data_IF_862114467827
#
_entry.id   IF_862114467827
#
_cell.length_a   1.000
_cell.length_b   1.000
_cell.length_c   1.000
_cell.angle_alpha   90.00
_cell.angle_beta   90.00
_cell.angle_gamma   90.00
#
_symmetry.space_group_name_H-M   'P 1'
#
loop_
_entity.id
_entity.type
_entity.pdbx_description
1 polymer ?
#
# COMPACT_ATOMS: atom_id res chain seq x y z
N UNK A 1 -4.81 -8.89 -33.36
CA UNK A 1 -3.41 -9.29 -34.00
C UNK A 1 -2.72 -8.28 -33.27
N UNK A 2 -1.67 -9.23 -32.35
CA UNK A 2 -0.59 -9.57 -31.59
C UNK A 2 0.22 -8.74 -32.09
N UNK A 3 0.76 -7.86 -31.93
CA UNK A 3 1.91 -7.01 -32.69
C UNK A 3 2.95 -7.11 -31.56
N UNK A 4 4.34 -8.13 -31.58
CA UNK A 4 5.26 -8.03 -30.84
C UNK A 4 5.81 -7.14 -30.92
N UNK A 5 6.42 -6.35 -29.77
CA UNK A 5 7.47 -4.92 -30.14
C UNK A 5 8.78 -5.56 -29.62
N UNK A 6 9.74 -5.62 -30.42
CA UNK A 6 11.02 -6.48 -30.44
C UNK A 6 12.16 -4.70 -30.36
N UNK A 7 12.70 -4.49 -29.18
CA UNK A 7 13.74 -3.37 -29.03
C UNK A 7 14.96 -4.15 -28.49
N UNK A 8 16.07 -3.44 -29.43
CA UNK A 8 16.93 -3.81 -29.79
C UNK A 8 18.23 -2.81 -28.57
N UNK A 9 17.77 -2.00 -27.67
CA UNK A 9 18.30 -1.35 -27.32
C UNK A 9 17.45 -0.94 -25.75
N UNK A 10 18.05 -1.36 -24.55
CA UNK A 10 17.19 -0.60 -23.48
C UNK A 10 16.16 0.25 -23.53
N UNK A 11 14.80 0.17 -23.90
CA UNK A 11 14.22 0.99 -23.87
C UNK A 11 13.56 1.40 -22.96
N UNK A 12 13.20 2.36 -22.57
CA UNK A 12 12.04 2.88 -21.31
C UNK A 12 10.42 3.01 -22.17
N UNK A 13 10.12 2.17 -21.76
CA UNK A 13 8.48 1.52 -21.59
C UNK A 13 7.71 3.02 -21.11
N UNK A 14 7.00 3.47 -21.49
CA UNK A 14 6.54 4.77 -21.11
C UNK A 14 4.76 4.47 -21.28
N UNK A 15 4.45 4.29 -20.45
CA UNK A 15 2.45 3.61 -20.43
C UNK A 15 1.76 5.20 -19.74
N UNK A 16 1.19 5.70 -21.02
CA UNK A 16 0.57 7.38 -21.00
C UNK A 16 -1.47 6.79 -20.78
N UNK A 17 -1.51 6.98 -19.67
CA UNK A 17 -3.07 7.24 -19.68
C UNK A 17 -3.74 8.79 -20.05
N UNK A 18 -4.78 8.46 -20.49
CA UNK A 18 -5.59 9.82 -21.16
C UNK A 18 -7.09 9.67 -20.60
N UNK A 19 -7.79 11.08 -20.52
CA UNK A 19 -8.88 10.90 -19.83
C UNK A 19 -9.65 10.29 -21.31
N UNK A 20 -10.70 9.45 -21.76
CA UNK A 20 -11.17 8.85 -22.66
C UNK A 20 -12.11 10.19 -23.04
N UNK A 21 -12.86 11.37 -22.45
CA UNK A 21 -14.10 11.79 -22.17
C UNK A 21 -13.20 13.26 -23.06
N UNK A 22 -11.78 14.06 -22.67
CA UNK A 22 -11.47 14.92 -23.04
C UNK A 22 -10.14 15.03 -23.87
N UNK A 23 -9.99 13.65 -23.77
CA UNK A 23 -8.08 12.99 -23.93
C UNK A 23 -6.90 13.68 -23.70
N UNK A 24 -7.24 14.30 -22.53
CA UNK A 24 -5.64 14.88 -21.93
C UNK A 24 -5.25 13.81 -21.14
N UNK A 25 -3.64 13.77 -22.06
CA UNK A 25 -3.02 13.08 -20.92
C UNK A 25 -2.74 13.60 -19.64
N UNK A 26 -2.86 12.54 -18.77
CA UNK A 26 -3.26 12.89 -17.17
C UNK A 26 -1.28 12.51 -17.08
N UNK A 27 -0.97 14.03 -17.10
CA UNK A 27 1.42 14.02 -16.67
C UNK A 27 1.21 13.49 -15.49
N UNK A 28 0.38 13.69 -14.07
CA UNK A 28 0.94 13.70 -13.05
C UNK A 28 0.12 13.09 -12.40
N UNK A 29 -0.04 11.98 -11.49
CA UNK A 29 -0.75 11.81 -10.25
C UNK A 29 -0.06 12.92 -9.28
N UNK A 30 -0.40 13.97 -9.23
CA UNK A 30 -0.48 14.51 -7.49
C UNK A 30 -0.68 14.49 -6.75
N UNK A 31 -0.14 13.72 -6.45
CA UNK A 31 -0.79 13.05 -4.54
C UNK A 31 -0.72 14.19 -3.60
N UNK A 32 -1.95 14.90 -3.95
CA UNK A 32 -2.14 16.15 -2.44
C UNK A 32 -1.91 15.20 -1.37
N UNK A 33 -0.76 15.22 -0.47
CA UNK A 33 -0.71 14.86 1.00
C UNK A 33 -2.07 15.58 1.42
N UNK A 34 -2.86 14.66 2.17
CA UNK A 34 -4.28 15.06 3.08
C UNK A 34 -3.54 16.30 4.30
N UNK A 35 -3.09 17.88 4.21
CA UNK A 35 -3.24 18.26 4.83
C UNK A 35 -4.08 17.93 6.29
N UNK A 36 -3.15 17.54 7.64
CA UNK A 36 -3.63 17.61 8.44
C UNK A 36 -4.04 18.78 9.58
N UNK A 37 -5.27 19.21 8.69
CA UNK A 37 -6.36 20.05 9.12
C UNK A 37 -7.18 19.61 9.80
N UNK A 38 -7.04 19.78 11.41
CA UNK A 38 -8.35 19.82 12.65
C UNK A 38 -9.88 20.67 12.03
N UNK A 39 -10.94 19.68 12.21
CA UNK A 39 -12.05 20.24 12.62
C UNK A 39 -13.15 19.69 11.24
N UNK A 40 -14.07 18.63 11.98
CA UNK A 40 -15.23 19.21 11.89
C UNK A 40 -15.99 17.91 12.89
N UNK A 41 -16.28 18.06 14.02
CA UNK A 41 -17.21 17.37 15.18
C UNK A 41 -18.57 17.87 14.67
N UNK A 42 -19.32 16.76 14.75
CA UNK A 42 -21.00 17.18 14.98
C UNK A 42 -21.78 16.74 13.52
N UNK A 43 -22.13 15.27 13.79
CA UNK A 43 -23.06 14.80 13.64
C UNK A 43 -23.29 13.33 13.94
N UNK A 44 -23.80 12.78 15.47
CA UNK A 44 -23.88 11.49 15.55
C UNK A 44 -25.66 11.98 16.09
N UNK A 45 -26.69 11.50 14.64
CA UNK A 45 -27.71 11.30 15.16
C UNK A 45 -28.59 10.25 14.03
N UNK A 46 -28.67 9.26 14.75
CA UNK A 46 -29.33 7.98 13.78
C UNK A 46 -28.96 7.43 12.82
N UNK A 47 -27.98 6.77 13.05
CA UNK A 47 -27.21 5.77 11.47
C UNK A 47 -26.10 5.17 11.83
N UNK A 48 -25.72 5.17 12.80
CA UNK A 48 -24.05 4.26 13.05
C UNK A 48 -24.07 3.03 12.95
N UNK A 49 -23.06 3.37 11.70
CA UNK A 49 -21.89 2.07 11.51
C UNK A 49 -21.38 1.90 10.17
N UNK A 50 -21.30 2.67 9.26
CA UNK A 50 -21.40 2.35 7.80
C UNK A 50 -20.46 3.52 7.05
N UNK A 51 -20.13 4.68 7.92
CA UNK A 51 -19.32 5.63 7.25
C UNK A 51 -18.30 6.26 8.15
N UNK A 52 -18.18 5.54 9.49
CA UNK A 52 -16.97 5.93 9.89
C UNK A 52 -16.17 5.33 9.70
N UNK A 53 -16.20 3.95 9.17
CA UNK A 53 -14.87 3.05 8.26
C UNK A 53 -13.96 3.66 7.02
N UNK A 54 -15.21 4.93 6.35
CA UNK A 54 -14.39 5.23 5.41
C UNK A 54 -13.08 6.48 5.21
N UNK A 55 -13.34 6.38 6.73
CA UNK A 55 -12.08 7.71 7.27
C UNK A 55 -10.71 6.57 7.54
N UNK A 56 -10.69 5.79 7.79
CA UNK A 56 -10.11 5.04 8.29
C UNK A 56 -9.29 3.55 7.57
N UNK A 57 -10.05 3.69 5.99
CA UNK A 57 -9.77 2.46 5.53
C UNK A 57 -9.29 2.67 3.68
N UNK A 58 -8.98 4.05 3.92
CA UNK A 58 -9.02 4.41 2.50
C UNK A 58 -7.72 3.55 1.64
N UNK A 59 -6.64 2.95 2.54
CA UNK A 59 -5.25 2.18 1.80
C UNK A 59 -5.43 0.64 1.86
N UNK A 60 -6.60 0.61 2.61
CA UNK A 60 -6.45 -0.77 3.44
C UNK A 60 -6.38 -1.71 2.17
N UNK A 61 -5.54 -3.21 2.04
CA UNK A 61 -5.64 -3.84 1.36
C UNK A 61 -6.32 -5.13 1.32
N UNK A 62 -6.71 -5.82 -0.06
CA UNK A 62 -7.72 -7.14 0.80
C UNK A 62 -6.92 -8.09 1.50
N UNK A 63 -7.45 -8.75 2.32
CA UNK A 63 -7.52 -9.15 3.80
C UNK A 63 -6.24 -10.48 3.55
N UNK A 64 -6.69 -11.11 2.20
CA UNK A 64 -5.81 -11.85 1.69
C UNK A 64 -4.42 -11.86 1.39
N UNK A 65 -4.14 -10.82 1.06
CA UNK A 65 -2.95 -9.93 0.68
C UNK A 65 -1.78 -9.35 1.87
N UNK A 66 -2.88 -8.49 3.04
CA UNK A 66 -2.56 -8.47 4.37
C UNK A 66 -2.11 -9.76 4.50
N UNK A 67 -2.54 -10.76 5.21
CA UNK A 67 -2.16 -12.09 5.47
C UNK A 67 -0.83 -12.52 4.87
N UNK A 68 -0.95 -12.53 3.78
CA UNK A 68 0.23 -13.27 2.90
C UNK A 68 1.53 -12.64 3.31
N UNK A 69 1.49 -11.04 3.39
CA UNK A 69 2.34 -10.12 3.44
C UNK A 69 2.89 -10.22 4.90
N UNK A 70 2.07 -10.22 6.00
CA UNK A 70 2.64 -10.23 7.08
C UNK A 70 2.72 -11.81 7.50
N UNK A 71 2.25 -12.85 7.01
CA UNK A 71 2.83 -14.15 7.52
C UNK A 71 4.15 -14.69 7.04
N UNK A 72 4.15 -13.67 5.48
CA UNK A 72 6.19 -14.00 4.84
C UNK A 72 7.15 -13.02 6.16
N UNK A 73 6.53 -11.89 6.54
CA UNK A 73 7.28 -11.45 7.17
C UNK A 73 7.74 -12.21 8.28
N UNK A 74 6.55 -12.35 8.98
CA UNK A 74 6.59 -13.24 10.42
C UNK A 74 7.23 -14.31 10.21
N UNK A 75 7.28 -15.21 9.47
CA UNK A 75 8.24 -16.45 9.02
C UNK A 75 9.20 -16.54 8.30
N UNK A 76 9.38 -14.96 7.82
CA UNK A 76 11.04 -14.95 7.23
C UNK A 76 12.21 -15.70 7.63
N UNK A 77 12.27 -16.22 8.83
CA UNK A 77 13.07 -16.24 9.85
C UNK A 77 13.52 -18.09 9.29
N UNK A 78 14.90 -18.06 9.02
CA UNK A 78 14.98 -19.64 8.59
C UNK A 78 15.07 -20.83 10.09
N UNK A 79 15.51 -20.31 11.24
CA UNK A 79 15.45 -21.23 12.24
C UNK A 79 14.23 -20.58 13.12
N UNK A 80 13.74 -21.97 13.96
CA UNK A 80 12.74 -21.91 15.26
C UNK A 80 13.04 -20.53 16.06
N UNK A 81 11.94 -19.68 15.79
CA UNK A 81 11.86 -18.66 16.82
C UNK A 81 11.26 -19.22 18.32
N UNK A 82 11.39 -18.77 19.81
CA UNK A 82 10.54 -18.81 20.32
C UNK A 82 9.45 -18.20 20.55
N UNK A 83 8.20 -18.41 21.39
CA UNK A 83 7.03 -17.81 21.50
C UNK A 83 6.85 -16.00 21.17
N UNK A 84 8.14 -15.83 22.27
CA UNK A 84 8.23 -14.20 22.86
C UNK A 84 8.72 -13.56 21.34
N UNK A 85 9.75 -14.04 20.84
CA UNK A 85 10.72 -13.62 19.55
C UNK A 85 9.28 -14.00 18.57
N UNK A 86 8.10 -14.77 18.09
CA UNK A 86 7.61 -14.33 17.48
C UNK A 86 6.38 -13.36 17.68
N UNK A 87 5.67 -13.08 18.85
CA UNK A 87 5.17 -12.27 19.23
C UNK A 87 5.74 -10.85 18.84
N UNK A 88 6.98 -10.63 19.16
CA UNK A 88 7.81 -8.96 19.17
C UNK A 88 7.81 -9.33 17.65
N UNK A 89 8.17 -9.92 16.79
CA UNK A 89 8.07 -10.00 15.06
C UNK A 89 7.09 -10.10 14.57
N UNK A 90 5.99 -10.42 15.17
CA UNK A 90 4.54 -10.10 14.69
C UNK A 90 4.29 -8.44 14.89
N UNK A 91 4.44 -8.06 15.96
CA UNK A 91 4.00 -6.40 16.34
C UNK A 91 5.01 -5.67 15.57
N UNK A 92 6.27 -6.05 14.66
CA UNK A 92 7.23 -5.54 13.93
C UNK A 92 6.72 -5.42 12.50
N UNK A 93 5.97 -6.62 12.20
CA UNK A 93 5.92 -7.06 11.25
C UNK A 93 3.98 -5.87 11.07
N UNK A 94 3.34 -6.22 11.72
CA UNK A 94 2.05 -5.61 11.46
C UNK A 94 2.03 -3.95 11.56
N UNK A 95 3.12 -3.44 12.48
CA UNK A 95 3.48 -2.11 12.64
C UNK A 95 3.95 -1.50 10.94
N UNK A 96 5.14 -2.64 10.62
CA UNK A 96 5.76 -2.03 9.40
C UNK A 96 4.61 -2.56 8.19
N UNK A 97 4.03 -3.16 8.18
CA UNK A 97 2.21 -3.16 7.01
C UNK A 97 1.77 -1.68 6.99
N UNK A 98 1.25 -1.49 8.30
CA UNK A 98 0.20 -0.82 8.53
C UNK A 98 0.83 0.68 7.81
N UNK A 99 2.05 0.78 7.84
CA UNK A 99 3.16 2.09 7.47
C UNK A 99 3.57 1.61 6.20
N UNK A 100 3.75 0.84 5.07
CA UNK A 100 3.89 0.64 4.18
C UNK A 100 2.75 0.51 3.14
N UNK A 101 1.23 0.17 3.94
CA UNK A 101 -0.25 0.71 3.45
C UNK A 101 -0.34 2.07 3.44
N UNK A 102 0.15 2.45 4.34
CA UNK A 102 -0.48 4.00 4.56
C UNK A 102 0.51 4.81 3.34
N UNK A 103 1.60 4.22 3.17
CA UNK A 103 2.68 5.29 1.99
C UNK A 103 2.00 4.75 0.28
N UNK A 104 1.98 3.39 0.39
CA UNK A 104 2.00 3.14 -1.13
C UNK A 104 0.75 2.17 -1.07
N UNK A 105 -0.71 2.84 -2.00
CA UNK A 105 -1.71 2.27 -2.41
C UNK A 105 -1.43 0.84 -3.28
N UNK A 106 -2.76 0.11 -2.81
CA UNK A 106 -2.90 -1.14 -3.24
C UNK A 106 -2.93 -1.13 -4.67
N UNK A 107 -3.11 0.06 -5.91
CA UNK A 107 -3.29 -0.08 -6.75
C UNK A 107 -1.58 0.07 -7.24
N UNK A 108 -0.71 0.65 -6.37
CA UNK A 108 0.56 0.85 -6.67
C UNK A 108 1.49 -0.25 -6.50
N UNK A 109 1.40 -0.75 -5.25
CA UNK A 109 1.60 -2.02 -5.42
C UNK A 109 1.67 -3.56 -6.11
N UNK A 110 0.37 -2.72 -6.94
CA UNK A 110 0.04 -4.12 -8.23
C UNK A 110 1.11 -3.72 -9.16
N UNK A 111 1.57 -2.49 -9.37
CA UNK A 111 2.22 -2.12 -10.69
C UNK A 111 3.91 -2.51 -10.04
N UNK A 112 4.22 -2.04 -8.84
CA UNK A 112 5.78 -1.89 -8.25
C UNK A 112 5.62 -2.33 -7.11
N UNK A 113 5.80 -3.65 -7.34
CA UNK A 113 5.66 -4.68 -5.76
C UNK A 113 7.29 -4.57 -5.32
N UNK A 114 8.25 -3.90 -5.71
CA UNK A 114 9.88 -3.89 -5.52
C UNK A 114 9.58 -2.78 -4.45
N UNK A 115 9.39 -2.19 -5.00
CA UNK A 115 8.94 -0.36 -4.15
C UNK A 115 8.27 -0.64 -2.77
N UNK A 116 7.34 -0.98 -2.97
CA UNK A 116 6.30 -1.95 -1.79
C UNK A 116 7.08 -2.63 -0.80
N UNK A 117 7.87 -3.46 -1.09
CA UNK A 117 9.37 -3.90 -0.49
C UNK A 117 9.80 -3.52 0.49
N UNK A 118 10.65 -2.69 -0.97
CA UNK A 118 11.67 -1.59 -0.02
C UNK A 118 10.74 -0.69 1.03
N UNK A 119 9.70 -0.10 0.57
CA UNK A 119 9.38 0.37 1.90
C UNK A 119 9.09 -0.10 3.12
N UNK A 120 8.38 -1.43 2.67
CA UNK A 120 8.57 -2.17 4.19
C UNK A 120 9.52 -2.61 4.89
N UNK A 121 10.63 -3.20 4.36
CA UNK A 121 11.75 -3.58 4.53
C UNK A 121 12.18 -2.07 5.54
N UNK A 122 11.81 -0.99 4.98
CA UNK A 122 12.58 0.41 5.66
C UNK A 122 11.89 0.44 6.86
N UNK A 123 10.60 0.07 7.07
CA UNK A 123 9.46 0.16 8.59
C UNK A 123 9.57 -0.84 9.12
N UNK A 124 10.34 -1.96 9.18
CA UNK A 124 10.33 -2.87 9.83
C UNK A 124 11.73 -2.93 10.52
N UNK A 125 12.65 -1.55 9.67
CA UNK A 125 13.90 -0.73 11.01
C UNK A 125 13.37 -0.07 11.31
N UNK A 126 12.30 1.01 11.48
CA UNK A 126 11.03 1.92 12.19
C UNK A 126 10.54 0.97 13.59
N UNK A 127 10.18 0.44 13.36
CA UNK A 127 8.95 -0.20 14.20
C UNK A 127 9.28 -1.21 15.32
N UNK A 128 10.53 -0.94 15.37
CA UNK A 128 11.58 -1.93 16.95
C UNK A 128 11.09 -1.75 17.94
#
# INVERSE_FOLDING_TARGET
MTTKCTCNSSGAVSVRIACIECSKVIKKFSIKKPLKTVGLSLAAIYGGSQLIDYAISDNRYPLEIEYAVSNACINSAQARISNLGYETKQRVCLCALEEAMNEISYTRFLVDEDGFLDSLQSKIGECR
#
